data_IF_185706283275
#
_entry.id   IF_185706283275
#
_cell.length_a   1.000
_cell.length_b   1.000
_cell.length_c   1.000
_cell.angle_alpha   90.00
_cell.angle_beta   90.00
_cell.angle_gamma   90.00
#
_symmetry.space_group_name_H-M   'P 1'
#
loop_
_entity.id
_entity.type
_entity.pdbx_description
1 polymer ?
#
# COMPACT_ATOMS: atom_id res chain seq x y z
N UNK A 1 -5.18 -17.91 -15.48
CA UNK A 1 -6.80 -17.85 -15.49
C UNK A 1 -6.99 -16.35 -14.29
N UNK A 2 -6.53 -15.41 -14.60
CA UNK A 2 -6.35 -13.92 -13.35
C UNK A 2 -4.82 -12.96 -14.57
N UNK A 3 -4.53 -12.30 -13.68
CA UNK A 3 -3.12 -11.54 -14.22
C UNK A 3 -2.04 -11.41 -13.41
N UNK A 4 -0.96 -11.82 -13.69
CA UNK A 4 0.29 -11.81 -12.97
C UNK A 4 0.89 -9.76 -13.42
N UNK A 5 0.95 -9.44 -11.72
CA UNK A 5 1.73 -8.04 -11.85
C UNK A 5 2.86 -7.96 -12.21
N UNK A 6 3.40 -6.90 -13.29
CA UNK A 6 4.61 -7.01 -13.77
C UNK A 6 4.92 -5.47 -14.42
N UNK A 7 6.01 -4.99 -12.73
CA UNK A 7 6.11 -3.47 -13.39
C UNK A 7 7.77 -3.18 -14.27
N UNK A 8 7.77 -4.13 -15.37
CA UNK A 8 8.84 -3.86 -16.06
C UNK A 8 10.06 -2.41 -16.12
N UNK A 9 9.59 -1.49 -15.61
CA UNK A 9 10.33 0.02 -15.76
C UNK A 9 10.42 0.29 -14.53
N UNK A 10 10.80 -0.96 -13.25
CA UNK A 10 11.26 -0.41 -11.89
C UNK A 10 12.38 -0.52 -11.82
N UNK A 11 13.63 0.34 -11.65
CA UNK A 11 14.76 -0.48 -11.28
C UNK A 11 14.87 -1.01 -10.20
N UNK A 12 16.15 -1.57 -10.03
CA UNK A 12 16.24 -2.02 -8.60
C UNK A 12 16.84 -1.04 -7.45
N UNK A 13 17.18 0.02 -7.98
CA UNK A 13 17.87 1.43 -7.31
C UNK A 13 16.22 1.93 -6.80
N UNK A 14 15.27 1.62 -7.23
CA UNK A 14 13.68 1.81 -6.36
C UNK A 14 13.60 1.42 -4.92
N UNK A 15 14.76 0.31 -4.50
CA UNK A 15 14.37 -0.84 -3.28
C UNK A 15 12.91 -1.46 -2.87
N UNK A 16 12.23 -1.29 -4.25
CA UNK A 16 11.21 -2.75 -4.25
C UNK A 16 11.32 -4.34 -4.83
N UNK A 17 10.55 -5.03 -4.46
CA UNK A 17 10.54 -6.53 -4.78
C UNK A 17 9.40 -6.46 -5.47
N UNK A 18 8.98 -7.19 -6.29
CA UNK A 18 7.87 -7.47 -6.93
C UNK A 18 7.91 -9.01 -7.39
N UNK A 19 6.99 -9.52 -5.92
CA UNK A 19 7.45 -11.03 -6.30
C UNK A 19 6.01 -11.54 -6.06
N UNK A 20 5.63 -12.88 -6.63
CA UNK A 20 4.35 -13.14 -6.41
C UNK A 20 2.77 -12.46 -6.37
N UNK A 21 2.46 -11.53 -6.77
CA UNK A 21 1.39 -10.40 -7.56
C UNK A 21 2.12 -9.42 -6.16
N UNK A 22 2.77 -9.25 -5.34
CA UNK A 22 2.86 -8.25 -4.21
C UNK A 22 4.65 -7.84 -4.37
N UNK A 23 4.12 -6.25 -4.78
CA UNK A 23 4.85 -5.10 -4.07
C UNK A 23 5.57 -4.84 -3.04
N UNK A 24 6.59 -5.32 -2.66
CA UNK A 24 7.06 -5.00 -1.02
C UNK A 24 8.95 -3.95 -0.90
N UNK A 25 8.58 -3.03 -0.04
CA UNK A 25 7.95 -2.98 1.05
C UNK A 25 7.15 -1.40 0.55
N UNK A 26 5.61 -1.47 0.99
CA UNK A 26 4.83 -0.52 0.51
C UNK A 26 3.87 0.18 2.09
N UNK A 27 4.10 0.99 2.48
CA UNK A 27 3.40 1.52 3.38
C UNK A 27 2.21 1.82 3.13
N UNK A 28 0.86 1.23 3.97
CA UNK A 28 -0.82 1.07 3.28
C UNK A 28 -0.84 0.84 1.87
N UNK A 29 0.45 0.17 1.30
CA UNK A 29 -0.07 -0.37 0.22
C UNK A 29 0.03 0.83 -1.15
N UNK A 30 0.78 1.77 -0.40
CA UNK A 30 0.97 2.92 -1.20
C UNK A 30 2.43 3.49 -1.85
N UNK A 31 2.90 4.31 -0.45
CA UNK A 31 4.22 4.62 -0.29
C UNK A 31 5.32 3.83 -0.06
N UNK A 32 6.21 4.28 -1.13
CA UNK A 32 7.52 3.33 -0.86
C UNK A 32 8.25 3.87 0.24
N UNK A 33 8.81 2.86 1.42
CA UNK A 33 9.50 3.05 2.61
C UNK A 33 10.62 3.95 1.95
N UNK A 34 11.52 3.12 1.39
CA UNK A 34 12.80 3.54 1.61
C UNK A 34 12.87 4.50 0.52
N UNK A 35 12.06 4.98 -0.67
CA UNK A 35 11.65 6.03 -1.31
C UNK A 35 10.23 6.74 -1.32
N UNK A 36 10.45 7.63 -0.07
CA UNK A 36 8.59 7.67 0.04
C UNK A 36 8.00 8.99 -1.40
N UNK A 37 8.98 9.38 -2.21
CA UNK A 37 8.65 10.18 -3.25
C UNK A 37 8.22 9.26 -4.42
N UNK A 38 7.45 8.22 -4.14
CA UNK A 38 7.27 7.24 -5.11
C UNK A 38 6.21 6.74 -4.54
N UNK A 39 4.95 6.75 -5.13
CA UNK A 39 3.67 5.79 -4.57
C UNK A 39 3.39 4.71 -6.14
N UNK A 40 2.36 4.57 -5.19
CA UNK A 40 1.41 3.67 -6.32
C UNK A 40 0.16 3.75 -5.80
N UNK A 41 -1.09 3.52 -7.04
CA UNK A 41 -2.69 3.85 -7.01
C UNK A 41 -3.36 2.67 -7.79
N UNK A 42 -3.62 1.87 -6.97
CA UNK A 42 -4.56 0.99 -7.68
C UNK A 42 -3.86 -0.37 -7.46
N UNK A 43 -3.10 -0.75 -6.51
CA UNK A 43 -2.62 -2.01 -6.71
C UNK A 43 -3.63 -3.04 -5.77
N UNK A 44 -4.36 -2.42 -4.71
CA UNK A 44 -5.31 -3.28 -4.17
C UNK A 44 -6.63 -3.69 -4.83
N UNK A 45 -6.41 -5.07 -4.81
CA UNK A 45 -7.61 -5.73 -5.43
C UNK A 45 -8.60 -6.11 -5.04
N UNK A 46 -10.23 -6.48 -5.91
CA UNK A 46 -10.93 -6.70 -4.54
C UNK A 46 -11.95 -5.60 -3.77
N UNK A 47 -11.57 -4.52 -3.70
CA UNK A 47 -12.38 -3.26 -3.44
C UNK A 47 -13.16 -2.80 -4.34
N UNK A 48 -13.93 -1.89 -3.51
CA UNK A 48 -14.47 -0.86 -4.52
C UNK A 48 -13.24 0.39 -4.95
N UNK A 49 -12.89 0.03 -6.36
CA UNK A 49 -11.79 0.56 -6.47
C UNK A 49 -11.95 2.41 -6.86
N UNK A 50 -13.27 2.89 -7.63
CA UNK A 50 -12.85 4.24 -7.44
C UNK A 50 -12.91 4.28 -5.85
N UNK A 51 -13.25 4.38 -4.83
CA UNK A 51 -13.44 4.94 -3.39
C UNK A 51 -11.64 4.31 -2.85
N UNK A 52 -11.53 3.54 -3.44
CA UNK A 52 -10.16 3.16 -2.69
C UNK A 52 -8.81 4.08 -3.82
N UNK A 53 -8.72 4.29 -4.98
CA UNK A 53 -7.96 4.93 -5.74
C UNK A 53 -8.33 6.48 -4.87
N UNK A 54 -9.38 7.19 -5.10
CA UNK A 54 -9.59 8.26 -4.60
C UNK A 54 -8.86 8.61 -3.27
N UNK A 55 -9.36 7.54 -1.96
CA UNK A 55 -8.67 7.75 -0.58
C UNK A 55 -7.28 7.55 -0.68
N UNK A 56 -6.38 6.82 -1.78
CA UNK A 56 -4.76 6.42 -2.19
C UNK A 56 -4.38 7.89 -2.39
N UNK A 57 -5.38 8.53 -3.22
CA UNK A 57 -4.79 9.88 -3.89
C UNK A 57 -4.73 10.72 -2.55
N UNK A 58 -5.77 10.68 -2.01
CA UNK A 58 -6.02 11.96 -1.23
C UNK A 58 -4.78 11.79 0.35
N UNK A 59 -4.98 10.69 0.86
CA UNK A 59 -3.49 10.28 1.33
C UNK A 59 -1.95 10.60 0.94
N UNK A 60 -1.64 10.31 -0.06
CA UNK A 60 -0.45 10.31 -0.66
C UNK A 60 -0.16 12.13 -1.31
N UNK A 61 -1.39 13.07 -1.29
CA UNK A 61 -1.69 14.23 -1.92
C UNK A 61 -1.26 14.63 -0.41
N UNK A 62 -1.97 14.30 0.48
CA UNK A 62 -1.39 15.25 1.53
C UNK A 62 0.04 15.22 2.26
N UNK A 63 0.61 14.23 1.91
CA UNK A 63 1.89 13.45 2.34
C UNK A 63 2.83 14.57 1.52
N UNK A 64 2.43 14.98 0.19
CA UNK A 64 3.58 15.66 -1.16
C UNK A 64 3.20 16.91 -0.49
N UNK A 65 2.00 17.53 -0.11
CA UNK A 65 1.63 18.90 0.26
C UNK A 65 2.50 19.40 1.80
N UNK A 66 2.97 18.42 2.65
CA UNK A 66 3.57 18.82 3.54
C UNK A 66 2.80 18.67 5.13
N UNK A 67 1.25 18.58 4.33
CA UNK A 67 0.02 18.53 5.66
C UNK A 67 -0.05 17.03 6.19
N UNK A 68 0.59 16.07 5.98
CA UNK A 68 0.59 15.11 6.63
C UNK A 68 1.83 14.37 6.62
N UNK A 69 2.54 13.84 8.16
CA UNK A 69 4.13 13.22 8.38
C UNK A 69 3.66 11.83 8.19
N UNK A 70 4.72 11.71 7.61
CA UNK A 70 4.83 9.88 7.91
C UNK A 70 5.57 9.33 9.09
N UNK A 71 5.23 8.69 9.59
CA UNK A 71 5.73 7.69 10.89
C UNK A 71 7.21 7.51 10.24
N UNK A 72 7.75 6.90 11.08
CA UNK A 72 9.49 6.15 10.93
C UNK A 72 8.96 5.44 9.69
N UNK A 73 10.34 5.11 9.54
CA UNK A 73 10.67 3.79 8.20
C UNK A 73 10.42 2.46 8.95
N UNK A 74 11.24 2.53 10.15
CA UNK A 74 10.87 1.44 11.12
C UNK A 74 9.41 1.05 11.60
N UNK A 75 8.68 2.40 11.83
CA UNK A 75 7.11 1.82 12.17
C UNK A 75 6.39 1.66 11.07
N UNK A 76 6.67 2.34 9.67
CA UNK A 76 5.62 2.17 8.55
C UNK A 76 6.30 0.68 8.11
N UNK A 77 7.67 0.13 8.28
CA UNK A 77 8.41 -1.59 8.13
C UNK A 77 7.02 -2.32 8.90
N UNK A 78 7.65 -2.18 10.46
CA UNK A 78 6.41 -2.71 11.55
C UNK A 78 4.82 -3.20 11.34
N UNK A 79 4.30 -1.69 10.39
CA UNK A 79 2.94 -1.96 10.57
C UNK A 79 3.05 -2.87 8.77
N UNK A 80 3.44 -2.51 7.95
CA UNK A 80 3.22 -3.14 6.89
C UNK A 80 3.81 -5.03 7.03
N UNK A 81 4.80 -5.26 7.98
CA UNK A 81 5.06 -6.82 8.23
C UNK A 81 3.98 -7.27 9.24
N UNK A 82 2.81 -6.36 9.67
CA UNK A 82 1.97 -6.65 10.72
C UNK A 82 0.78 -7.14 10.03
N UNK A 83 0.55 -6.14 8.65
CA UNK A 83 -0.59 -6.29 7.60
C UNK A 83 -0.61 -7.65 7.08
N UNK A 84 0.57 -7.88 6.35
CA UNK A 84 1.32 -9.34 5.83
C UNK A 84 1.17 -10.70 6.68
N UNK A 85 1.47 -10.49 7.89
CA UNK A 85 1.21 -11.48 8.68
C UNK A 85 -0.32 -12.06 9.06
N UNK A 86 -0.99 -10.74 9.67
CA UNK A 86 -2.50 -11.07 10.12
C UNK A 86 -3.22 -11.71 8.49
N UNK A 87 -2.84 -11.17 7.03
CA UNK A 87 -3.22 -11.64 5.62
C UNK A 87 -2.60 -13.45 5.89
N UNK A 88 -1.39 -13.59 6.44
CA UNK A 88 -0.85 -14.81 6.52
C UNK A 88 -2.14 -15.62 7.52
N UNK A 89 -1.82 -15.24 8.14
CA UNK A 89 -2.91 -16.00 9.73
C UNK A 89 -4.66 -16.45 9.22
N UNK A 90 -4.68 -15.43 8.14
CA UNK A 90 -5.80 -15.52 7.38
C UNK A 90 -6.31 -16.80 6.21
N UNK A 91 -4.88 -17.32 5.91
CA UNK A 91 -4.80 -18.62 5.32
C UNK A 91 -4.49 -17.68 3.90
N UNK A 92 -4.59 -16.41 3.36
CA UNK A 92 -4.46 -15.55 2.26
C UNK A 92 -3.00 -15.70 1.56
N UNK A 93 -2.70 -16.52 0.49
CA UNK A 93 -1.83 -16.51 -0.31
C UNK A 93 -1.04 -15.62 -0.39
N UNK A 94 0.22 -15.19 -0.79
CA UNK A 94 1.30 -14.23 -1.41
C UNK A 94 0.63 -13.50 -2.32
N UNK A 95 0.22 -13.95 -3.34
CA UNK A 95 -0.71 -13.24 -4.27
C UNK A 95 -1.96 -12.39 -3.98
N UNK A 96 -2.42 -12.57 -2.78
CA UNK A 96 -3.07 -11.61 -2.41
C UNK A 96 -3.21 -11.04 -1.70
N UNK A 97 -1.69 -10.04 -0.94
CA UNK A 97 -1.25 -10.04 0.07
C UNK A 97 -1.60 -8.24 -0.37
N UNK A 98 -2.05 -7.79 -1.64
CA UNK A 98 -2.91 -6.85 -1.74
C UNK A 98 -4.50 -6.46 -1.35
N UNK A 99 -4.87 -7.29 -1.37
CA UNK A 99 -6.40 -7.97 -1.16
C UNK A 99 -7.04 -7.00 0.37
N UNK A 100 -7.26 -5.87 -0.25
CA UNK A 100 -7.87 -5.13 0.55
C UNK A 100 -9.54 -5.08 0.49
N UNK A 101 -10.25 -6.51 1.47
CA UNK A 101 -11.42 -6.70 1.39
C UNK A 101 -11.97 -6.00 2.14
N UNK A 102 -13.06 -6.40 3.36
CA UNK A 102 -13.74 -5.97 4.12
C UNK A 102 -13.17 -4.74 4.63
N UNK A 103 -11.90 -4.68 4.74
CA UNK A 103 -10.84 -3.47 5.40
C UNK A 103 -10.87 -2.36 4.62
N UNK A 104 -11.26 -2.20 3.18
CA UNK A 104 -11.26 -1.14 2.65
C UNK A 104 -11.48 0.28 3.68
N UNK A 105 -11.92 0.50 4.57
CA UNK A 105 -12.33 1.43 5.61
C UNK A 105 -11.02 2.19 6.61
N UNK A 106 -10.50 0.70 6.78
CA UNK A 106 -9.58 1.10 8.01
C UNK A 106 -7.98 0.77 7.85
N UNK A 107 -7.73 0.52 6.14
CA UNK A 107 -6.61 0.64 5.46
C UNK A 107 -5.66 1.87 5.61
N UNK A 108 -6.60 2.67 5.62
CA UNK A 108 -6.30 4.20 4.74
C UNK A 108 -7.41 4.62 5.80
N UNK A 109 -6.91 4.76 6.91
CA UNK A 109 -7.55 5.22 7.88
C UNK A 109 -8.57 6.07 7.54
N UNK A 110 -10.03 7.02 7.91
CA UNK A 110 -10.55 8.70 7.21
C UNK A 110 -9.65 9.42 8.44
N UNK A 111 -9.19 8.94 9.25
CA UNK A 111 -8.63 9.49 10.40
C UNK A 111 -7.19 10.45 10.30
N UNK A 112 -6.70 9.21 9.35
CA UNK A 112 -5.59 9.94 8.65
C UNK A 112 -5.54 11.41 7.15
N UNK A 113 -6.43 10.65 6.96
CA UNK A 113 -7.57 11.54 5.36
C UNK A 113 -8.36 12.89 6.10
N UNK A 114 -8.86 12.64 6.82
CA UNK A 114 -9.49 13.81 7.80
C UNK A 114 -8.55 14.66 8.63
N UNK A 115 -8.09 15.52 7.64
CA UNK A 115 -7.69 16.68 8.54
C UNK A 115 -8.55 18.29 7.80
N UNK A 116 -9.41 18.16 8.51
CA UNK A 116 -10.17 19.42 8.40
C UNK A 116 -9.26 20.79 8.65
#
# INVERSE_FOLDING_TARGET
>A
TGYNLTIPFLSADCNLQVHDNLVYPLYKHCINIYHPTMCFIGLPIYAYPIQLFDLQARFVMQYYSGKLQLPSAEDMLADTERDLAEQRERGLPRRKSHVVGDRQVSALDCNEIAVK
#
